data_IF_656820056420
#
_entry.id   IF_656820056420
#
_cell.length_a   1.000
_cell.length_b   1.000
_cell.length_c   1.000
_cell.angle_alpha   90.00
_cell.angle_beta   90.00
_cell.angle_gamma   90.00
#
_symmetry.space_group_name_H-M   'P 1'
#
loop_
_entity.id
_entity.type
_entity.pdbx_description
1 polymer ?
#
# COMPACT_ATOMS: atom_id res chain seq x y z
N UNK A 1 -17.57 15.74 6.99
CA UNK A 1 -16.46 15.68 6.76
C UNK A 1 -16.01 15.29 5.37
N UNK A 2 -14.45 15.86 4.73
CA UNK A 2 -14.38 15.59 3.29
C UNK A 2 -13.04 14.40 3.14
N UNK A 3 -13.38 13.23 2.42
CA UNK A 3 -12.68 12.19 2.25
C UNK A 3 -11.93 12.69 1.50
N UNK A 4 -10.52 12.08 1.49
CA UNK A 4 -9.35 11.64 0.49
C UNK A 4 -9.05 10.44 0.47
N UNK A 5 -8.55 10.28 -0.90
CA UNK A 5 -8.15 8.89 -1.05
C UNK A 5 -6.64 9.18 -0.62
N UNK A 6 -5.68 7.60 -0.63
CA UNK A 6 -4.37 7.08 -0.58
C UNK A 6 -4.63 6.72 -1.28
N UNK A 7 -3.08 6.31 -1.99
CA UNK A 7 -2.50 4.72 -2.58
C UNK A 7 -1.52 4.29 -1.34
N UNK A 8 -1.98 3.31 -1.02
CA UNK A 8 -0.63 2.02 -0.84
C UNK A 8 0.26 1.57 -1.43
N UNK A 9 1.21 1.92 -1.82
CA UNK A 9 2.15 0.79 -2.92
C UNK A 9 3.10 0.29 -1.79
N UNK A 10 2.80 -0.97 -2.68
CA UNK A 10 3.93 -2.51 -1.87
C UNK A 10 4.54 -2.68 -3.01
N UNK A 11 6.05 -3.01 -2.75
CA UNK A 11 6.99 -3.15 -4.05
C UNK A 11 8.18 -4.42 -2.73
N UNK A 12 9.04 -5.19 -3.35
CA UNK A 12 9.94 -6.09 -3.19
C UNK A 12 8.64 -7.23 -1.91
N UNK A 13 7.90 -7.44 -2.14
CA UNK A 13 7.06 -8.55 -1.19
C UNK A 13 7.40 -9.70 -1.55
N UNK A 14 8.38 -10.11 -1.14
CA UNK A 14 9.57 -11.77 -1.67
C UNK A 14 10.18 -11.92 -0.48
N UNK A 15 10.42 -13.12 -0.14
CA UNK A 15 11.61 -13.54 0.72
C UNK A 15 12.98 -14.25 0.14
N UNK A 16 13.93 -14.21 0.48
CA UNK A 16 14.95 -14.59 -0.52
C UNK A 16 15.60 -16.23 0.32
N UNK A 17 15.15 -16.97 0.11
CA UNK A 17 15.34 -18.41 0.48
C UNK A 17 16.39 -18.96 -0.26
N UNK A 18 18.30 -19.78 0.36
CA UNK A 18 18.70 -20.29 -0.67
C UNK A 18 18.97 -19.68 -2.30
N UNK A 19 19.11 -18.49 -1.88
CA UNK A 19 19.25 -17.88 -3.13
C UNK A 19 18.35 -17.82 -4.04
N UNK A 20 17.02 -18.39 -3.66
CA UNK A 20 15.69 -18.58 -4.66
C UNK A 20 14.58 -17.17 -4.12
N UNK A 21 13.92 -16.29 -4.82
CA UNK A 21 13.06 -15.50 -4.21
C UNK A 21 11.48 -16.29 -3.90
N UNK A 22 11.04 -16.26 -2.94
CA UNK A 22 10.11 -17.56 -2.82
C UNK A 22 8.63 -15.88 -2.64
N UNK A 23 7.21 -16.46 -2.19
CA UNK A 23 6.44 -15.53 -1.95
C UNK A 23 6.26 -15.31 -0.67
N UNK A 24 5.95 -13.74 -0.36
CA UNK A 24 5.62 -13.80 1.12
C UNK A 24 4.89 -12.87 1.84
N UNK A 25 4.19 -12.50 2.84
CA UNK A 25 2.99 -12.24 3.52
C UNK A 25 3.72 -10.65 4.38
N UNK A 26 3.04 -9.49 4.28
CA UNK A 26 3.05 -8.45 4.90
C UNK A 26 1.89 -8.07 4.96
N UNK A 27 1.70 -7.36 6.36
CA UNK A 27 0.33 -7.23 7.50
C UNK A 27 0.36 -5.46 7.30
N UNK A 28 -0.34 -4.91 6.77
CA UNK A 28 -0.31 -3.16 7.01
C UNK A 28 -1.34 -2.78 8.18
N UNK A 29 -1.29 -1.87 8.73
CA UNK A 29 -2.13 -1.19 9.85
C UNK A 29 -2.17 0.34 9.33
N UNK A 30 -3.41 0.33 8.58
CA UNK A 30 -3.89 2.07 8.83
C UNK A 30 -4.19 2.47 9.81
N UNK A 31 -3.81 3.57 10.52
CA UNK A 31 -3.35 4.14 11.78
C UNK A 31 -4.54 5.28 11.39
N UNK A 32 -5.13 5.49 12.43
CA UNK A 32 -5.75 7.46 12.49
C UNK A 32 -4.97 7.69 13.93
N UNK A 33 -3.71 8.18 14.12
CA UNK A 33 -3.06 8.51 15.16
C UNK A 33 -2.51 7.10 15.95
N UNK A 34 -2.31 6.65 17.08
CA UNK A 34 -1.86 5.76 17.29
C UNK A 34 -3.09 4.27 16.99
N UNK A 35 -4.56 5.06 16.90
CA UNK A 35 -5.31 4.19 16.56
C UNK A 35 -5.43 2.92 15.38
N UNK A 36 -5.39 1.97 15.84
CA UNK A 36 -5.47 1.10 14.44
C UNK A 36 -6.89 1.04 13.81
N UNK A 37 -7.22 1.43 12.43
CA UNK A 37 -8.73 1.60 11.94
C UNK A 37 -8.79 0.37 11.02
N UNK A 38 -8.23 0.05 10.26
CA UNK A 38 -7.85 -0.64 9.40
C UNK A 38 -7.10 -1.75 8.84
N UNK A 39 -7.06 -2.91 8.82
CA UNK A 39 -5.52 -4.05 8.54
C UNK A 39 -6.12 -4.82 6.93
N UNK A 40 -4.73 -4.39 6.09
CA UNK A 40 -4.57 -4.72 4.79
C UNK A 40 -3.57 -6.27 4.97
N UNK A 41 -4.02 -6.73 4.27
CA UNK A 41 -2.95 -8.32 3.99
C UNK A 41 -2.56 -8.18 2.57
N UNK A 42 -1.39 -8.07 2.09
CA UNK A 42 -0.47 -8.80 0.90
C UNK A 42 0.21 -10.04 1.07
N UNK A 43 -0.36 -10.55 0.28
CA UNK A 43 -0.06 -12.11 -0.05
C UNK A 43 0.79 -12.69 -1.40
N UNK A 44 1.89 -13.01 -1.55
CA UNK A 44 1.99 -13.00 -2.93
C UNK A 44 3.69 -12.95 -3.35
N UNK A 45 3.96 -12.98 -4.36
CA UNK A 45 5.31 -12.25 -4.99
C UNK A 45 5.16 -10.94 -5.47
N UNK A 46 5.72 -10.10 -5.55
CA UNK A 46 5.44 -8.91 -6.03
C UNK A 46 7.50 -8.22 -6.82
N UNK A 47 7.64 -8.36 -7.57
CA UNK A 47 8.68 -8.34 -8.53
C UNK A 47 8.53 -7.03 -9.48
N UNK A 48 7.06 -6.49 -9.37
CA UNK A 48 7.02 -5.20 -10.33
C UNK A 48 7.82 -3.97 -9.98
N UNK A 49 8.33 -3.47 -10.91
CA UNK A 49 9.15 -2.26 -10.62
C UNK A 49 7.86 -1.01 -10.25
N UNK A 50 6.69 -1.56 -10.58
CA UNK A 50 5.78 -0.01 -10.26
C UNK A 50 5.19 -0.42 -9.00
N UNK A 51 5.80 -1.91 -8.74
CA UNK A 51 4.45 -2.22 -7.29
C UNK A 51 2.98 -3.04 -7.26
N UNK A 52 2.71 -2.96 -6.20
CA UNK A 52 1.43 -3.49 -6.58
C UNK A 52 0.60 -2.64 -5.95
N UNK A 53 -0.37 -1.68 -6.19
CA UNK A 53 -0.75 -0.11 -5.81
C UNK A 53 -2.94 -0.77 -5.32
N UNK A 54 -3.11 -0.17 -4.01
CA UNK A 54 -4.35 0.01 -3.69
C UNK A 54 -4.58 1.09 -3.09
N UNK A 55 -5.82 1.29 -3.19
CA UNK A 55 -6.74 2.94 -2.91
C UNK A 55 -7.28 2.57 -1.71
N UNK A 56 -7.33 3.48 -1.14
CA UNK A 56 -8.20 3.32 0.01
C UNK A 56 -8.83 5.03 0.58
N UNK A 57 -9.64 4.58 0.61
CA UNK A 57 -10.58 6.50 0.91
C UNK A 57 -10.76 6.23 2.46
N UNK A 58 -10.41 7.78 3.11
CA UNK A 58 -10.40 7.35 4.47
C UNK A 58 -10.33 9.39 4.76
N UNK A 59 -10.37 9.52 6.24
CA UNK A 59 -10.41 10.93 6.67
C UNK A 59 -8.96 11.06 6.19
N UNK A 60 -8.56 12.73 6.20
CA UNK A 60 -7.18 13.23 6.53
C UNK A 60 -6.77 13.14 7.50
N UNK A 61 -4.85 12.73 7.38
CA UNK A 61 -4.21 12.34 8.48
C UNK A 61 -3.91 10.89 8.73
N UNK A 62 -4.78 9.59 8.05
CA UNK A 62 -4.03 8.59 8.31
C UNK A 62 -2.51 8.24 7.70
N UNK A 63 -2.09 7.34 7.91
CA UNK A 63 -0.70 6.68 7.29
C UNK A 63 -1.01 4.97 8.32
N UNK A 64 -0.17 4.55 7.31
CA UNK A 64 0.45 3.03 6.94
C UNK A 64 1.07 2.76 7.69
N UNK A 65 1.26 1.41 8.56
CA UNK A 65 2.22 0.56 9.17
C UNK A 65 2.71 -0.40 9.25
N UNK A 66 3.62 -0.87 8.51
CA UNK A 66 4.43 -2.48 8.51
C UNK A 66 3.91 -3.28 10.16
N UNK A 67 3.13 -4.16 9.59
CA UNK A 67 2.94 -4.61 11.31
C UNK A 67 3.66 -6.16 11.08
N UNK A 68 3.79 -6.68 10.14
CA UNK A 68 4.64 -7.88 10.31
C UNK A 68 5.19 -8.03 8.54
N UNK A 69 5.98 -9.03 8.37
CA UNK A 69 6.60 -9.50 6.94
C UNK A 69 7.63 -8.35 6.22
N UNK A 70 7.94 -8.64 5.26
CA UNK A 70 9.02 -7.59 4.44
C UNK A 70 8.36 -7.27 2.98
N UNK A 71 8.63 -6.03 3.19
CA UNK A 71 8.05 -4.94 2.06
C UNK A 71 8.77 -3.52 1.94
N UNK A 72 8.85 -2.54 0.52
CA UNK A 72 8.99 -1.63 0.37
C UNK A 72 7.33 -1.06 0.18
N UNK A 73 7.38 -0.28 1.33
CA UNK A 73 5.56 0.20 1.61
C UNK A 73 5.83 2.16 1.28
N UNK A 74 4.92 2.52 0.61
CA UNK A 74 4.85 4.32 0.27
C UNK A 74 3.22 4.38 0.23
N UNK A 75 2.76 5.29 0.99
CA UNK A 75 1.43 5.59 1.46
C UNK A 75 1.60 7.17 1.71
N UNK A 76 0.56 7.51 0.34
CA UNK A 76 -0.02 8.71 0.07
C UNK A 76 -1.25 9.19 -0.45
N UNK A 77 -1.37 10.46 0.17
CA UNK A 77 -2.90 10.68 -0.33
C UNK A 77 -2.87 11.37 -1.82
N UNK A 78 -3.48 10.11 -2.41
CA UNK A 78 -3.76 10.45 -3.97
C UNK A 78 -4.35 11.71 -4.41
N UNK A 79 -3.85 12.23 -4.60
CA UNK A 79 -4.21 13.59 -5.40
C UNK A 79 -5.40 13.14 -6.37
N UNK A 80 -6.98 13.87 -6.45
CA UNK A 80 -7.68 12.94 -7.53
C UNK A 80 -6.73 12.94 -8.94
N UNK A 81 -7.10 12.16 -9.76
CA UNK A 81 -6.70 11.56 -10.86
C UNK A 81 -7.31 12.85 -11.67
N UNK A 82 -6.41 13.54 -11.99
CA UNK A 82 -6.69 14.85 -12.77
C UNK A 82 -6.51 13.99 -14.53
N UNK A 83 -7.03 13.11 -14.68
CA UNK A 83 -6.62 12.29 -15.84
C UNK A 83 -7.75 11.49 -16.60
N UNK A 84 -8.52 12.00 -17.00
CA UNK A 84 -9.80 11.57 -17.92
C UNK A 84 -10.56 12.74 -18.75
N UNK A 85 -10.09 13.53 -19.14
CA UNK A 85 -10.32 14.90 -19.51
C UNK A 85 -9.97 15.04 -20.93
N UNK A 86 -10.60 14.35 -21.88
CA UNK A 86 -9.84 14.89 -23.35
C UNK A 86 -8.87 13.79 -24.21
N UNK A 87 -9.43 13.08 -24.60
CA UNK A 87 -8.83 12.63 -26.20
C UNK A 87 -9.32 12.68 -27.45
N UNK A 88 -8.95 13.57 -28.58
CA UNK A 88 -10.26 14.04 -29.28
C UNK A 88 -10.86 12.60 -30.52
#
# INVERSE_FOLDING_TARGET
MTRVTYSITIRDLHRVEHGTMCADEAVVAIKDGEREIHREYFTGKCQAPAGYLRRYTGKPGLHAVLLSGSCSMQFEVSAPRQDAQGRP
#
